data_IF_511731582091
#
_entry.id   IF_511731582091
#
_cell.length_a   1.000
_cell.length_b   1.000
_cell.length_c   1.000
_cell.angle_alpha   90.00
_cell.angle_beta   90.00
_cell.angle_gamma   90.00
#
_symmetry.space_group_name_H-M   'P 1'
#
loop_
_entity.id
_entity.type
_entity.pdbx_description
1 polymer ?
#
# COMPACT_ATOMS: atom_id res chain seq x y z
N UNK A 1 -27.18 -13.00 1.65
CA UNK A 1 -25.64 -13.57 2.40
C UNK A 1 -24.78 -12.89 2.90
N UNK A 2 -25.11 -13.21 4.11
CA UNK A 2 -24.10 -12.41 4.82
C UNK A 2 -23.19 -12.98 5.18
N UNK A 3 -21.90 -12.29 4.55
CA UNK A 3 -20.36 -12.67 4.21
C UNK A 3 -19.82 -13.10 6.21
N UNK A 4 -19.72 -14.36 6.37
CA UNK A 4 -19.29 -14.71 7.65
C UNK A 4 -17.94 -14.09 7.69
N UNK A 5 -17.79 -12.90 8.23
CA UNK A 5 -16.35 -12.55 9.38
C UNK A 5 -15.35 -13.46 9.55
N UNK A 6 -14.82 -14.52 9.13
CA UNK A 6 -13.94 -15.50 9.93
C UNK A 6 -13.12 -15.07 11.51
N UNK A 7 -13.19 -15.56 12.16
CA UNK A 7 -12.50 -14.83 13.63
C UNK A 7 -11.02 -14.25 13.29
N UNK A 8 -11.50 -12.84 13.74
CA UNK A 8 -10.75 -11.66 13.48
C UNK A 8 -9.08 -12.36 14.42
N UNK A 9 -7.59 -12.34 13.88
CA UNK A 9 -6.57 -12.63 14.95
C UNK A 9 -6.70 -11.83 16.00
N UNK A 10 -6.28 -12.53 17.13
CA UNK A 10 -6.10 -11.60 18.33
C UNK A 10 -5.13 -10.71 18.23
N UNK A 11 -4.77 -9.41 18.21
CA UNK A 11 -3.77 -8.47 18.44
C UNK A 11 -3.14 -8.77 18.85
N UNK A 12 -1.53 -9.73 18.45
CA UNK A 12 -0.32 -9.79 19.35
C UNK A 12 0.71 -8.78 19.28
N UNK A 13 0.47 -7.77 18.89
CA UNK A 13 1.25 -6.51 18.22
C UNK A 13 2.30 -5.74 19.61
N UNK A 14 3.47 -5.45 19.54
CA UNK A 14 3.90 -5.11 20.04
C UNK A 14 3.36 -3.63 20.73
N UNK A 15 4.25 -3.04 22.00
CA UNK A 15 3.26 -1.42 22.30
C UNK A 15 4.01 -0.36 21.19
N UNK A 16 4.49 -0.61 20.86
CA UNK A 16 5.48 0.40 19.38
C UNK A 16 4.86 0.22 18.58
N UNK A 17 4.24 -1.09 18.33
CA UNK A 17 3.17 -0.58 16.89
C UNK A 17 2.37 -0.09 17.21
N UNK A 18 1.37 -0.23 18.32
CA UNK A 18 0.82 0.01 18.68
C UNK A 18 0.30 1.68 18.77
N UNK A 19 1.74 2.26 19.39
CA UNK A 19 1.40 3.48 19.35
C UNK A 19 1.68 4.38 17.98
N UNK A 20 2.66 3.99 16.98
CA UNK A 20 2.79 4.13 15.47
C UNK A 20 1.67 4.32 14.78
N UNK A 21 0.58 3.03 14.86
CA UNK A 21 -0.68 3.03 14.17
C UNK A 21 -1.18 4.66 14.55
N UNK A 22 -1.49 4.93 15.86
CA UNK A 22 -2.00 5.49 16.39
C UNK A 22 -1.63 7.21 15.78
N UNK A 23 -0.36 7.33 15.67
CA UNK A 23 0.28 8.17 15.02
C UNK A 23 -0.54 8.88 13.75
N UNK A 24 -0.22 7.46 12.95
CA UNK A 24 0.10 7.65 11.73
C UNK A 24 -1.55 7.63 11.11
N UNK A 25 -2.99 7.24 12.01
CA UNK A 25 -4.05 7.55 12.05
C UNK A 25 -4.35 9.04 12.48
N UNK A 26 -3.43 9.77 13.74
CA UNK A 26 -3.89 11.34 14.02
C UNK A 26 -3.53 11.70 12.90
N UNK A 27 -2.43 11.62 11.86
CA UNK A 27 -1.35 12.58 11.53
C UNK A 27 -2.82 12.27 10.04
N UNK A 28 -3.07 11.07 9.23
CA UNK A 28 -3.89 10.88 8.43
C UNK A 28 -5.44 11.80 8.67
N UNK A 29 -6.26 12.18 9.89
CA UNK A 29 -7.18 12.73 10.38
C UNK A 29 -6.92 14.47 10.10
N UNK A 30 -5.49 14.89 10.08
CA UNK A 30 -5.10 16.35 10.35
C UNK A 30 -4.57 16.90 8.67
N UNK A 31 -4.34 15.71 7.95
CA UNK A 31 -4.05 15.95 6.33
C UNK A 31 -4.87 17.20 5.75
N UNK A 32 -4.34 17.73 4.82
CA UNK A 32 -4.62 18.28 4.27
C UNK A 32 -5.06 17.84 2.79
N UNK A 33 -6.40 17.58 2.78
CA UNK A 33 -7.15 17.61 1.52
C UNK A 33 -6.73 17.76 0.08
N UNK A 34 -6.21 19.52 0.16
CA UNK A 34 -5.63 19.92 -1.13
C UNK A 34 -4.01 19.60 -0.97
N UNK A 35 -3.75 18.93 -0.51
CA UNK A 35 -2.31 18.43 -0.61
C UNK A 35 -1.82 18.19 -1.74
N UNK A 36 -1.05 18.59 -2.44
CA UNK A 36 -0.70 18.03 -4.11
C UNK A 36 1.39 17.76 -3.82
N UNK A 37 1.55 16.94 -4.12
CA UNK A 37 3.23 16.25 -4.67
C UNK A 37 3.12 16.08 -6.18
N UNK A 38 4.09 17.04 -6.96
CA UNK A 38 4.33 16.63 -8.20
C UNK A 38 6.18 16.37 -7.92
N UNK A 39 6.09 15.61 -9.37
CA UNK A 39 7.61 15.70 -10.08
C UNK A 39 7.74 14.92 -11.14
N UNK A 40 8.89 14.96 -11.71
CA UNK A 40 9.02 13.87 -12.92
C UNK A 40 9.44 12.39 -12.66
N UNK A 41 9.50 12.10 -11.36
CA UNK A 41 9.51 10.56 -10.79
C UNK A 41 7.58 10.20 -10.67
N UNK A 42 6.76 10.83 -10.95
CA UNK A 42 5.58 10.06 -10.70
C UNK A 42 4.32 10.39 -11.77
N UNK A 43 4.14 9.13 -12.22
CA UNK A 43 3.34 9.26 -13.58
C UNK A 43 1.78 8.62 -13.63
N UNK A 44 1.04 9.72 -13.86
CA UNK A 44 -0.40 9.44 -13.91
C UNK A 44 -0.37 8.02 -14.69
N UNK A 45 -1.66 7.13 -14.14
CA UNK A 45 -1.51 6.02 -15.14
C UNK A 45 -3.50 5.85 -14.94
N UNK A 46 -4.06 6.15 -13.82
CA UNK A 46 -5.67 5.64 -14.04
C UNK A 46 -6.44 5.99 -13.24
N UNK A 47 -7.72 6.50 -13.57
CA UNK A 47 -8.86 6.62 -12.38
C UNK A 47 -9.50 5.24 -11.54
N UNK A 48 -9.59 5.16 -10.35
CA UNK A 48 -9.95 4.01 -9.73
C UNK A 48 -10.68 3.82 -8.60
N UNK A 49 -12.43 3.43 -8.35
CA UNK A 49 -12.58 3.70 -7.59
C UNK A 49 -13.21 5.60 -6.56
N UNK A 50 -12.83 6.05 -8.00
CA UNK A 50 -12.51 7.86 -7.36
C UNK A 50 -11.20 8.17 -6.96
N UNK A 51 -10.57 7.57 -6.92
CA UNK A 51 -9.02 7.76 -6.69
C UNK A 51 -7.73 7.79 -7.71
N UNK A 52 -7.52 8.38 -7.90
CA UNK A 52 -5.97 8.32 -8.76
C UNK A 52 -4.73 7.66 -8.70
N UNK A 53 -4.47 6.63 -9.79
CA UNK A 53 -3.44 5.59 -9.33
C UNK A 53 -2.03 6.41 -10.26
N UNK A 54 -1.18 6.10 -9.59
CA UNK A 54 -0.24 6.53 -10.19
C UNK A 54 1.36 5.52 -10.22
N UNK A 55 2.18 5.89 -11.20
CA UNK A 55 3.50 5.01 -11.41
C UNK A 55 4.28 5.97 -10.65
N UNK A 56 5.64 5.01 -9.92
CA UNK A 56 6.26 5.74 -8.93
C UNK A 56 7.60 5.41 -9.41
N UNK A 57 8.65 6.05 -9.37
CA UNK A 57 9.96 6.11 -9.26
C UNK A 57 10.20 5.50 -7.81
N UNK A 58 10.01 4.17 -7.29
CA UNK A 58 10.14 4.00 -5.69
C UNK A 58 11.87 3.83 -5.06
N UNK A 59 12.65 4.03 -6.01
CA UNK A 59 13.65 3.80 -5.51
C UNK A 59 14.21 5.67 -5.13
N UNK A 60 13.56 6.71 -6.35
CA UNK A 60 13.21 7.97 -5.95
C UNK A 60 13.10 8.48 -4.64
N UNK A 61 11.49 7.81 -4.43
CA UNK A 61 10.99 7.75 -3.54
C UNK A 61 11.57 7.25 -2.04
N UNK A 62 11.92 6.64 -1.81
CA UNK A 62 12.51 5.49 -0.56
C UNK A 62 14.08 6.63 -0.23
N UNK A 63 14.55 7.41 -1.49
CA UNK A 63 16.03 8.06 -1.28
C UNK A 63 15.39 9.69 -1.15
N UNK A 64 14.23 9.71 -0.97
CA UNK A 64 13.68 11.05 -0.86
C UNK A 64 13.10 11.56 0.03
N UNK A 65 11.89 10.59 -0.06
CA UNK A 65 10.13 11.15 1.09
C UNK A 65 10.94 9.98 2.17
N UNK A 66 10.63 9.04 1.55
CA UNK A 66 10.40 7.74 3.12
C UNK A 66 11.86 6.51 2.91
N UNK A 67 12.61 6.22 3.38
CA UNK A 67 13.37 5.26 3.29
C UNK A 67 12.28 3.71 3.45
N UNK A 68 11.63 3.77 3.88
CA UNK A 68 10.36 2.39 4.38
C UNK A 68 8.86 2.29 3.47
N UNK A 69 9.66 3.38 2.48
CA UNK A 69 8.34 3.14 1.38
C UNK A 69 8.78 1.94 0.24
N UNK A 70 7.62 0.57 0.90
CA UNK A 70 7.96 -0.53 -0.20
C UNK A 70 7.55 -0.35 -1.57
N UNK A 71 6.35 -1.61 -1.95
CA UNK A 71 5.56 -1.40 -3.25
C UNK A 71 4.67 -0.74 -3.38
N UNK A 72 3.90 -0.24 -2.56
CA UNK A 72 2.95 0.96 -2.95
C UNK A 72 2.44 1.37 -1.59
N UNK A 73 1.54 2.44 -1.98
CA UNK A 73 0.99 2.73 -0.22
C UNK A 73 0.16 4.13 -0.81
N UNK A 74 -0.73 4.79 0.28
CA UNK A 74 -1.91 5.65 0.16
C UNK A 74 -1.55 6.82 1.37
N UNK A 75 -2.60 8.00 1.00
CA UNK A 75 -2.25 9.14 1.70
C UNK A 75 -2.71 9.11 3.53
N UNK A 76 -3.36 7.87 3.98
CA UNK A 76 -3.87 7.37 5.27
C UNK A 76 -2.62 6.56 6.06
N UNK A 77 -1.18 6.46 5.68
CA UNK A 77 0.15 5.34 5.84
C UNK A 77 0.81 6.87 5.54
N UNK A 78 0.95 7.44 4.56
CA UNK A 78 2.32 8.08 4.44
C UNK A 78 1.74 9.42 3.88
N UNK A 79 2.27 10.61 5.23
CA UNK A 79 1.81 11.57 4.90
C UNK A 79 2.08 12.89 3.99
N UNK A 80 3.36 12.06 2.88
CA UNK A 80 3.70 12.77 1.89
C UNK A 80 3.16 12.02 0.20
N UNK A 81 2.04 11.06 0.52
CA UNK A 81 0.77 10.90 -0.55
C UNK A 81 -0.18 11.19 -0.58
N UNK A 82 -1.02 11.93 -1.87
CA UNK A 82 -2.32 12.75 -1.52
C UNK A 82 -3.52 11.64 -0.93
N UNK A 83 -4.22 12.40 0.10
CA UNK A 83 -5.17 11.45 0.06
C UNK A 83 -6.08 10.60 -0.84
N UNK A 84 -6.18 11.33 -2.07
CA UNK A 84 -6.76 10.79 -3.20
C UNK A 84 -6.08 10.27 -4.21
N UNK A 85 -4.97 9.55 -3.86
CA UNK A 85 -3.84 9.28 -4.73
C UNK A 85 -3.29 7.83 -4.23
N UNK A 86 -3.28 6.77 -4.89
CA UNK A 86 -2.22 5.72 -4.87
C UNK A 86 -0.94 5.51 -5.75
N UNK A 87 -0.36 5.19 -5.19
CA UNK A 87 1.15 5.14 -5.69
C UNK A 87 1.52 3.82 -5.87
N UNK A 88 2.01 3.18 -6.70
CA UNK A 88 2.95 2.03 -7.20
C UNK A 88 3.90 2.17 -7.39
N UNK A 89 5.16 1.52 -6.91
CA UNK A 89 6.01 1.33 -7.74
C UNK A 89 6.72 0.43 -8.48
N UNK A 90 7.34 1.39 -9.70
CA UNK A 90 7.47 0.47 -11.08
C UNK A 90 8.27 -0.44 -11.23
N UNK A 91 9.21 -0.64 -9.75
CA UNK A 91 10.94 -1.78 -9.78
C UNK A 91 10.47 -2.74 -8.04
N UNK A 92 11.25 -3.25 -8.19
CA UNK A 92 11.52 -4.05 -7.21
C UNK A 92 12.28 -3.68 -6.15
N UNK A 93 11.91 -3.47 -4.88
CA UNK A 93 13.18 -2.34 -4.28
C UNK A 93 14.39 -3.21 -4.05
N UNK A 94 15.19 -2.36 -4.91
CA UNK A 94 16.85 -3.24 -4.86
C UNK A 94 17.62 -3.71 -3.53
N UNK A 95 17.16 -3.24 -2.42
CA UNK A 95 17.52 -3.45 -0.52
C UNK A 95 16.59 -4.39 -0.37
N UNK A 96 15.89 -5.34 -0.86
CA UNK A 96 14.91 -6.86 -0.89
C UNK A 96 15.35 -7.54 -0.53
N UNK A 97 15.20 -7.92 1.10
CA UNK A 97 15.84 -9.65 0.92
C UNK A 97 15.51 -10.87 -0.02
N UNK A 98 14.76 -10.50 -1.17
CA UNK A 98 13.84 -11.18 -1.18
C UNK A 98 15.15 -11.95 -2.34
N UNK A 99 15.08 -13.34 -1.97
CA UNK A 99 15.87 -14.38 -2.68
C UNK A 99 15.77 -14.63 -4.47
N UNK A 100 14.35 -15.04 -4.44
CA UNK A 100 13.88 -15.70 -5.69
C UNK A 100 13.63 -14.52 -6.59
N UNK A 101 13.94 -12.82 -6.18
CA UNK A 101 13.49 -11.82 -7.04
C UNK A 101 14.56 -11.24 -7.55
N UNK A 102 14.83 -10.84 -9.02
CA UNK A 102 16.13 -10.03 -9.46
C UNK A 102 16.04 -8.64 -9.24
N UNK A 103 17.05 -8.50 -8.15
CA UNK A 103 17.05 -6.99 -7.60
C UNK A 103 16.83 -5.82 -8.85
N UNK A 104 15.98 -5.15 -8.54
CA UNK A 104 15.46 -3.96 -9.50
C UNK A 104 14.10 -4.31 -10.79
N UNK A 105 14.37 -5.49 -10.70
CA UNK A 105 13.14 -5.72 -11.63
C UNK A 105 12.22 -5.14 -12.00
N UNK A 106 11.30 -4.77 -12.95
CA UNK A 106 9.87 -4.17 -13.36
C UNK A 106 9.07 -5.09 -12.79
N UNK A 107 8.19 -4.71 -11.93
CA UNK A 107 7.09 -4.93 -11.69
C UNK A 107 5.92 -5.61 -12.73
N UNK A 108 5.67 -6.57 -12.40
CA UNK A 108 4.32 -7.47 -13.68
C UNK A 108 3.20 -6.18 -13.40
N UNK A 109 2.65 -6.44 -14.59
CA UNK A 109 0.99 -5.51 -14.37
C UNK A 109 0.12 -6.85 -13.51
N UNK A 110 0.18 -7.56 -13.16
CA UNK A 110 -0.83 -8.38 -11.88
C UNK A 110 0.01 -7.82 -10.60
N UNK A 111 0.94 -7.89 -10.42
CA UNK A 111 1.45 -7.67 -9.47
C UNK A 111 1.02 -5.88 -8.71
N UNK A 112 1.34 -5.16 -9.85
CA UNK A 112 0.60 -3.77 -9.53
C UNK A 112 -0.51 -4.05 -9.74
N UNK A 113 -1.33 -4.76 -10.19
CA UNK A 113 -3.19 -4.31 -10.33
C UNK A 113 -3.23 -5.03 -8.36
N UNK A 114 -2.91 -5.99 -7.80
CA UNK A 114 -2.88 -6.75 -7.07
C UNK A 114 -2.52 -5.89 -5.44
N UNK A 115 -1.22 -4.72 -6.14
CA UNK A 115 -1.11 -3.63 -5.22
C UNK A 115 -1.91 -2.34 -5.19
N UNK A 116 -2.86 -2.06 -6.24
CA UNK A 116 -3.85 -1.52 -6.37
C UNK A 116 -5.07 -1.62 -5.54
N UNK A 117 -5.55 -2.60 -5.83
CA UNK A 117 -6.07 -3.66 -5.05
C UNK A 117 -5.95 -3.53 -3.59
N UNK A 118 -4.89 -4.14 -3.10
CA UNK A 118 -4.57 -3.77 -1.46
C UNK A 118 -4.68 -2.44 -0.98
N UNK A 119 -4.05 -1.60 -1.80
CA UNK A 119 -4.14 -0.05 -1.03
C UNK A 119 -5.93 0.87 -1.32
N UNK A 120 -6.48 0.12 -2.23
CA UNK A 120 -7.17 0.82 -2.64
C UNK A 120 -8.46 0.22 -1.12
N UNK A 121 -8.41 -1.31 -1.01
CA UNK A 121 -9.02 -1.64 0.31
C UNK A 121 -8.69 -1.49 1.47
N UNK A 122 -7.25 -1.29 1.95
CA UNK A 122 -6.89 -0.79 3.13
C UNK A 122 -6.93 0.55 3.41
N UNK A 123 -7.21 1.64 2.29
CA UNK A 123 -7.14 2.99 2.48
C UNK A 123 -9.07 3.33 2.89
N UNK A 124 -9.55 2.33 2.34
CA UNK A 124 -11.11 2.36 2.43
C UNK A 124 -11.73 2.06 4.12
N UNK A 125 -11.12 1.56 4.08
CA UNK A 125 -11.18 0.74 5.62
C UNK A 125 -10.97 1.62 6.66
N UNK A 126 -9.54 2.36 6.55
CA UNK A 126 -8.64 3.39 7.22
C UNK A 126 -9.66 4.57 7.47
N UNK A 127 -9.94 4.98 6.42
CA UNK A 127 -11.14 5.96 5.87
C UNK A 127 -12.83 5.81 6.83
N UNK A 128 -12.88 4.66 7.23
CA UNK A 128 -14.18 4.74 8.22
C UNK A 128 -13.59 3.96 9.39
N UNK A 129 -12.49 4.71 10.08
CA UNK A 129 -11.75 4.49 11.37
C UNK A 129 -11.00 2.77 11.73
N UNK A 130 -10.88 2.00 10.73
CA UNK A 130 -10.01 1.08 10.68
C UNK A 130 -8.64 1.55 11.24
N UNK A 131 -7.87 0.29 12.14
CA UNK A 131 -6.05 0.36 12.32
C UNK A 131 -5.70 0.00 11.16
N UNK A 132 -4.88 0.62 11.07
CA UNK A 132 -3.47 0.09 9.63
C UNK A 132 -3.88 -1.08 9.45
N UNK A 133 -3.17 -1.95 10.93
CA UNK A 133 -3.25 -3.44 10.66
C UNK A 133 -4.66 -4.12 10.41
N UNK A 134 -5.19 -4.00 10.96
CA UNK A 134 -6.57 -4.67 10.40
C UNK A 134 -7.12 -4.51 8.70
N UNK A 135 -6.98 -2.87 8.51
CA UNK A 135 -7.02 -2.63 7.11
C UNK A 135 -6.43 -3.45 6.03
N UNK A 136 -5.05 -3.67 6.31
CA UNK A 136 -4.19 -4.45 5.82
C UNK A 136 -4.21 -5.87 5.69
N UNK A 137 -4.76 -6.70 6.63
CA UNK A 137 -5.69 -8.00 6.83
C UNK A 137 -6.32 -8.05 5.59
N UNK A 138 -7.52 -7.05 5.91
CA UNK A 138 -9.03 -7.18 5.05
C UNK A 138 -8.37 -7.24 3.90
N UNK A 139 -7.50 -6.41 3.33
CA UNK A 139 -6.49 -6.12 1.96
C UNK A 139 -6.12 -7.49 1.11
N UNK A 140 -5.43 -7.77 2.60
CA UNK A 140 -4.48 -9.28 1.74
C UNK A 140 -5.29 -10.49 1.39
N UNK A 141 -6.89 -10.37 2.32
CA UNK A 141 -7.77 -11.07 1.91
C UNK A 141 -8.54 -11.17 1.00
N UNK A 142 -8.37 -9.53 0.27
CA UNK A 142 -9.17 -9.40 -1.00
C UNK A 142 -8.39 -9.67 -2.12
N UNK A 143 -6.95 -9.15 -1.57
CA UNK A 143 -5.78 -9.91 -3.41
C UNK A 143 -6.07 -11.47 -3.55
N UNK A 144 -6.68 -12.40 -2.26
CA UNK A 144 -6.40 -13.81 -2.24
C UNK A 144 -8.22 -13.99 -2.97
N UNK A 145 -9.12 -13.70 -2.69
CA UNK A 145 -10.48 -13.75 -3.05
C UNK A 145 -10.29 -13.49 -4.36
N UNK A 146 -9.32 -12.02 -4.95
CA UNK A 146 -9.44 -11.64 -6.63
C UNK A 146 -8.61 -12.64 -6.80
N UNK A 147 -8.02 -13.66 -6.51
CA UNK A 147 -6.82 -14.49 -7.26
C UNK A 147 -5.74 -14.14 -7.65
N UNK A 148 -5.25 -12.74 -7.56
CA UNK A 148 -4.31 -11.93 -7.59
C UNK A 148 -3.29 -12.58 -6.66
N UNK A 149 -2.66 -13.15 -5.60
CA UNK A 149 -1.52 -13.31 -5.53
C UNK A 149 -1.39 -15.12 -5.34
N UNK A 150 -0.67 -15.42 -6.54
CA UNK A 150 -0.03 -16.80 -6.13
C UNK A 150 1.47 -16.50 -5.23
N UNK A 151 1.67 -16.96 -4.08
CA UNK A 151 3.18 -16.66 -3.29
C UNK A 151 3.94 -15.79 -4.18
N UNK A 152 4.26 -14.68 -3.65
CA UNK A 152 5.34 -13.58 -4.37
C UNK A 152 6.75 -14.70 -4.64
N UNK A 153 7.13 -15.49 -3.58
CA UNK A 153 8.36 -16.67 -3.53
C UNK A 153 7.80 -18.00 -5.04
N UNK A 154 6.57 -17.64 -5.01
CA UNK A 154 6.26 -18.80 -5.70
C UNK A 154 6.30 -18.37 -7.56
N UNK A 155 6.25 -17.06 -7.69
CA UNK A 155 6.30 -16.33 -9.06
C UNK A 155 8.15 -16.96 -9.54
N UNK A 156 8.56 -18.24 -9.93
CA UNK A 156 9.73 -18.12 -10.67
C UNK A 156 9.70 -17.96 -11.74
N UNK A 157 10.73 -17.59 -12.08
CA UNK A 157 11.21 -16.88 -13.49
C UNK A 157 10.30 -16.93 -14.71
#
# INVERSE_FOLDING_TARGET
MQYGIKAQKKDTRDKLWKKLEAEIQERAADKDRNFILRGSWKKFIRKQGGLKVFQVDGEWVRNNLSAIFGHAGHGYVHEFIPLNEIWVGIRHPAKCVCRNVEKNRKMSQRFSDSAVLHEITERKEMRRGMIFWKAHQVALQKEKEAGLLKDPFSETK
#
